data_IF_866995577126
#
_entry.id   IF_866995577126
#
_cell.length_a   1.000
_cell.length_b   1.000
_cell.length_c   1.000
_cell.angle_alpha   90.00
_cell.angle_beta   90.00
_cell.angle_gamma   90.00
#
_symmetry.space_group_name_H-M   'P 1'
#
loop_
_entity.id
_entity.type
_entity.pdbx_description
1 polymer ?
#
# COMPACT_ATOMS: atom_id res chain seq x y z
N UNK A 1 -3.96 34.17 15.40
CA UNK A 1 -3.04 33.81 14.42
C UNK A 1 -2.84 32.26 14.40
N UNK A 2 -2.55 31.51 15.53
CA UNK A 2 -2.61 29.97 15.75
C UNK A 2 -4.08 29.46 15.03
N UNK A 3 -4.24 29.22 14.39
CA UNK A 3 -5.21 28.23 13.22
C UNK A 3 -5.66 27.08 13.81
N UNK A 4 -6.58 26.00 14.29
CA UNK A 4 -6.72 25.24 14.88
C UNK A 4 -6.00 23.79 14.87
N UNK A 5 -4.90 24.12 13.57
CA UNK A 5 -4.56 22.86 13.24
C UNK A 5 -2.96 23.14 12.39
N UNK A 6 -2.61 24.26 13.09
CA UNK A 6 -1.06 24.83 12.57
C UNK A 6 0.42 24.61 14.02
N UNK A 7 0.93 23.93 13.64
CA UNK A 7 2.42 23.85 14.45
C UNK A 7 2.80 25.21 13.82
N UNK A 8 3.26 25.73 14.86
CA UNK A 8 4.13 27.43 14.94
C UNK A 8 5.71 27.17 15.65
N UNK A 9 6.59 27.21 14.86
CA UNK A 9 8.04 27.43 15.06
C UNK A 9 8.34 28.57 16.32
N UNK A 10 9.16 28.28 17.30
CA UNK A 10 9.03 28.92 18.44
C UNK A 10 9.74 30.14 17.82
N UNK A 11 10.87 29.99 17.09
CA UNK A 11 11.70 30.61 16.71
C UNK A 11 10.83 31.85 15.71
N UNK A 12 10.01 31.03 14.81
CA UNK A 12 9.11 32.11 14.18
C UNK A 12 8.37 32.81 14.49
N UNK A 13 7.69 31.99 16.03
CA UNK A 13 6.97 32.90 17.25
C UNK A 13 7.51 34.47 17.46
N UNK A 14 8.57 33.99 18.00
CA UNK A 14 10.05 34.74 18.51
C UNK A 14 10.31 36.05 17.43
N UNK A 15 10.74 35.73 16.44
CA UNK A 15 10.88 36.49 15.28
C UNK A 15 9.65 37.94 15.14
N UNK A 16 8.75 36.89 15.10
CA UNK A 16 7.37 38.22 14.92
C UNK A 16 7.06 39.04 16.22
N UNK A 17 7.57 38.39 18.07
CA UNK A 17 6.99 38.84 18.91
C UNK A 17 8.52 40.24 18.66
N UNK A 18 9.41 40.19 18.23
CA UNK A 18 10.80 40.62 18.66
C UNK A 18 10.49 41.75 17.73
N UNK A 19 10.27 41.80 16.45
CA UNK A 19 9.91 42.73 15.71
C UNK A 19 8.39 43.69 16.05
N UNK A 20 7.68 43.01 16.89
CA UNK A 20 6.35 44.24 17.17
C UNK A 20 6.72 44.52 18.70
N UNK A 21 7.86 44.19 19.36
CA UNK A 21 7.82 44.94 20.74
C UNK A 21 9.35 45.13 21.12
N UNK A 22 10.27 45.38 19.85
CA UNK A 22 11.47 45.52 20.08
C UNK A 22 12.41 45.24 21.44
N UNK A 23 12.15 43.88 21.81
CA UNK A 23 12.51 43.09 22.67
C UNK A 23 12.53 41.70 22.68
N UNK A 24 14.11 41.91 22.80
CA UNK A 24 14.91 40.23 22.32
C UNK A 24 15.30 39.70 23.57
N UNK A 25 14.67 40.36 24.48
CA UNK A 25 14.44 39.36 25.94
C UNK A 25 14.13 38.45 26.17
N UNK A 26 14.53 37.10 25.67
CA UNK A 26 14.01 35.78 26.79
C UNK A 26 12.60 35.32 25.76
N UNK A 27 12.97 34.03 25.61
CA UNK A 27 11.98 32.87 24.98
C UNK A 27 11.40 32.43 26.12
N UNK A 28 11.30 32.65 27.62
CA UNK A 28 11.02 31.79 28.69
C UNK A 28 9.86 32.61 29.03
N UNK A 29 10.06 34.71 28.25
CA UNK A 29 8.92 35.39 29.16
C UNK A 29 7.92 35.72 27.41
N UNK A 30 8.28 34.83 26.41
CA UNK A 30 7.41 34.67 25.27
C UNK A 30 6.57 33.20 25.50
N UNK A 31 7.19 32.45 26.16
CA UNK A 31 6.43 31.06 26.20
C UNK A 31 5.11 31.53 27.66
N UNK A 32 5.78 32.18 28.75
CA UNK A 32 5.05 32.24 29.81
C UNK A 32 3.48 33.53 28.94
N UNK A 33 4.02 34.24 28.23
CA UNK A 33 2.98 34.95 27.90
C UNK A 33 2.05 34.54 26.79
N UNK A 34 2.72 33.46 25.85
CA UNK A 34 1.49 32.70 24.61
C UNK A 34 0.96 31.82 25.87
N UNK A 35 1.65 31.05 26.43
CA UNK A 35 0.44 30.43 27.93
C UNK A 35 -0.23 31.33 28.72
N UNK A 36 0.24 32.38 28.99
CA UNK A 36 -1.40 33.38 29.78
C UNK A 36 -2.08 33.52 28.50
N UNK A 37 -1.97 33.80 27.12
CA UNK A 37 -3.08 34.58 26.18
C UNK A 37 -4.03 33.41 25.67
N UNK A 38 -3.40 31.72 25.68
CA UNK A 38 -4.11 31.19 25.20
C UNK A 38 -4.85 29.81 26.11
N UNK A 39 -4.66 30.31 27.54
CA UNK A 39 -4.85 29.34 28.33
C UNK A 39 -3.59 27.93 28.45
N UNK A 40 -3.46 27.69 29.81
CA UNK A 40 -2.65 26.90 30.10
C UNK A 40 -2.90 25.26 29.66
N UNK A 41 -3.99 25.22 29.60
CA UNK A 41 -5.06 23.95 29.09
C UNK A 41 -4.48 23.66 27.71
N UNK A 42 -4.52 24.36 26.41
CA UNK A 42 -4.39 24.66 25.20
C UNK A 42 -3.62 24.74 24.40
N UNK A 43 -1.91 24.71 25.27
CA UNK A 43 -1.04 24.84 24.00
C UNK A 43 -0.02 23.64 24.55
N UNK A 44 0.72 23.04 23.54
CA UNK A 44 1.97 22.48 24.12
C UNK A 44 3.09 22.63 23.64
N UNK A 45 4.66 22.57 23.90
CA UNK A 45 5.80 22.64 23.72
C UNK A 45 6.37 21.69 23.51
N UNK A 46 6.36 21.20 21.95
CA UNK A 46 7.16 20.11 21.90
C UNK A 46 8.89 20.26 21.52
N UNK A 47 9.45 19.45 21.98
CA UNK A 47 10.64 19.87 21.57
C UNK A 47 11.41 18.63 20.76
N UNK A 48 11.45 19.07 18.97
CA UNK A 48 11.74 18.22 18.37
C UNK A 48 13.01 17.71 17.77
N UNK A 49 13.89 18.08 18.34
CA UNK A 49 15.41 17.35 18.67
C UNK A 49 16.14 18.12 19.26
N UNK A 50 17.37 17.19 19.65
CA UNK A 50 18.66 17.96 20.91
C UNK A 50 19.13 19.11 20.56
N UNK A 51 18.63 20.05 19.29
CA UNK A 51 19.23 21.18 19.08
C UNK A 51 18.42 21.71 18.80
N UNK A 52 17.22 21.74 19.52
CA UNK A 52 15.98 22.93 20.12
C UNK A 52 15.52 23.57 19.12
N UNK A 53 14.55 22.58 18.39
CA UNK A 53 13.21 23.39 17.86
C UNK A 53 11.92 23.00 18.62
N UNK A 54 11.56 23.63 19.62
CA UNK A 54 10.24 23.88 20.30
C UNK A 54 9.25 24.47 19.62
N UNK A 55 8.17 23.77 19.31
CA UNK A 55 7.29 23.63 18.23
C UNK A 55 5.51 23.84 19.44
N UNK A 56 5.03 24.94 19.64
CA UNK A 56 3.93 25.19 19.87
C UNK A 56 2.85 24.81 18.80
N UNK A 57 2.09 23.57 19.87
CA UNK A 57 0.59 22.68 18.86
C UNK A 57 -0.33 23.55 19.99
N UNK A 58 -1.65 23.51 19.37
CA UNK A 58 -2.43 23.49 19.70
C UNK A 58 -2.97 22.05 20.29
N UNK A 59 -3.61 21.82 21.43
CA UNK A 59 -4.05 20.64 22.36
C UNK A 59 -5.01 19.80 21.04
N UNK A 60 -6.13 20.25 20.57
CA UNK A 60 -6.89 19.40 19.38
C UNK A 60 -5.46 19.02 18.55
N UNK A 61 -4.62 20.00 17.68
CA UNK A 61 -3.77 19.41 16.91
C UNK A 61 -2.80 18.35 17.33
N UNK A 62 -2.58 18.15 18.57
CA UNK A 62 -1.79 17.01 19.00
C UNK A 62 -2.61 15.98 18.84
N UNK A 63 -4.09 16.38 19.57
CA UNK A 63 -4.42 14.52 19.53
C UNK A 63 -4.50 14.16 17.93
N UNK A 64 -5.28 15.03 17.09
CA UNK A 64 -5.34 14.67 15.40
C UNK A 64 -3.73 14.34 15.06
N UNK A 65 -2.67 14.84 15.26
CA UNK A 65 -1.33 14.56 14.56
C UNK A 65 -0.80 13.54 14.82
N UNK A 66 -1.16 12.92 16.49
CA UNK A 66 -0.90 11.64 17.46
C UNK A 66 -1.69 10.49 16.71
N UNK A 67 -2.81 10.55 16.42
CA UNK A 67 -4.09 9.43 15.83
C UNK A 67 -3.58 9.34 14.47
N UNK A 68 -3.17 10.65 13.53
CA UNK A 68 -2.48 10.24 12.39
C UNK A 68 -1.46 9.54 12.31
N UNK A 69 -0.35 9.97 12.94
CA UNK A 69 0.90 8.95 13.08
C UNK A 69 0.39 8.06 13.55
N UNK A 70 0.14 7.69 14.63
CA UNK A 70 -0.52 6.36 14.78
C UNK A 70 -1.22 5.59 13.76
N UNK A 71 -1.97 6.00 12.88
CA UNK A 71 -2.75 5.32 11.97
C UNK A 71 -1.90 5.02 11.12
N UNK A 72 -1.02 5.98 10.36
CA UNK A 72 -0.09 5.99 9.35
C UNK A 72 0.78 4.79 9.54
N UNK A 73 1.97 4.63 10.89
CA UNK A 73 2.33 3.42 11.83
C UNK A 73 1.93 2.35 11.69
N UNK A 74 0.18 2.04 11.88
CA UNK A 74 -0.16 0.87 11.72
C UNK A 74 -0.72 0.49 10.34
N UNK A 75 -0.85 1.27 9.51
CA UNK A 75 -0.90 0.93 7.52
C UNK A 75 -0.03 0.27 7.26
N UNK A 76 1.49 1.31 7.98
CA UNK A 76 2.85 0.86 7.32
C UNK A 76 3.60 -0.42 7.86
N UNK A 77 2.66 -1.29 9.09
CA UNK A 77 2.98 -2.45 9.69
C UNK A 77 2.67 -3.24 8.84
N UNK A 78 1.23 -3.24 9.06
CA UNK A 78 -0.02 -3.75 8.16
C UNK A 78 0.61 -4.24 6.59
N UNK A 79 0.90 -3.61 5.74
CA UNK A 79 1.84 -3.59 4.82
C UNK A 79 2.94 -4.02 4.71
N UNK A 80 3.83 -4.20 5.90
CA UNK A 80 5.24 -4.34 5.30
C UNK A 80 4.90 -6.20 6.06
N UNK A 81 4.02 -6.77 7.18
CA UNK A 81 3.50 -7.82 7.36
C UNK A 81 3.24 -8.34 5.92
N UNK A 82 1.61 -8.19 5.13
CA UNK A 82 1.34 -8.47 4.14
C UNK A 82 2.29 -8.71 2.77
N UNK A 83 3.54 -8.01 3.02
CA UNK A 83 4.53 -7.88 1.89
C UNK A 83 5.34 -9.49 1.90
N UNK A 84 5.83 -9.31 3.71
CA UNK A 84 6.07 -10.54 4.02
C UNK A 84 5.74 -11.88 3.96
N UNK A 85 4.98 -11.73 4.13
CA UNK A 85 3.94 -13.33 3.92
C UNK A 85 3.78 -13.70 2.24
N UNK A 86 3.50 -12.64 1.75
CA UNK A 86 3.31 -12.86 -0.21
C UNK A 86 4.71 -13.10 -0.65
N UNK A 87 5.73 -12.82 0.05
CA UNK A 87 7.04 -12.89 -0.02
C UNK A 87 7.55 -14.09 -0.18
N UNK A 88 6.84 -14.68 1.08
CA UNK A 88 7.59 -15.89 1.96
C UNK A 88 7.08 -17.06 0.96
N UNK A 89 5.27 -16.80 0.78
CA UNK A 89 4.80 -17.48 0.04
C UNK A 89 5.09 -17.96 -1.42
N UNK A 90 5.32 -16.83 -2.12
CA UNK A 90 6.37 -17.00 -3.57
C UNK A 90 7.17 -17.86 -3.53
N UNK A 91 8.39 -17.52 -1.96
CA UNK A 91 9.27 -18.39 -2.06
C UNK A 91 9.42 -20.03 -2.05
N UNK A 92 8.30 -20.24 -0.90
CA UNK A 92 7.88 -21.71 -0.68
C UNK A 92 7.11 -22.34 -1.86
N UNK A 93 6.09 -21.83 -2.89
CA UNK A 93 5.86 -22.01 -3.48
C UNK A 93 6.56 -23.09 -4.33
N UNK A 94 6.32 -24.39 -5.16
CA UNK A 94 7.00 -24.68 -6.37
C UNK A 94 6.54 -24.14 -7.44
N UNK A 95 7.94 -24.26 -8.47
CA UNK A 95 7.40 -23.37 -9.65
C UNK A 95 6.66 -24.00 -10.26
N UNK A 96 6.27 -23.56 -11.88
CA UNK A 96 5.73 -24.27 -12.48
C UNK A 96 6.15 -25.22 -13.61
N UNK A 97 5.89 -26.52 -13.76
CA UNK A 97 6.24 -26.81 -14.86
C UNK A 97 6.10 -26.58 -15.95
N UNK A 98 7.07 -26.69 -17.02
CA UNK A 98 7.45 -26.52 -18.53
C UNK A 98 6.38 -27.67 -19.72
N UNK A 99 5.94 -27.46 -20.57
CA UNK A 99 4.81 -26.24 -20.30
C UNK A 99 4.15 -25.67 -19.45
N UNK A 100 3.40 -24.98 -19.04
CA UNK A 100 2.57 -24.32 -18.10
C UNK A 100 1.43 -24.86 -18.00
N UNK A 101 0.78 -25.45 -17.22
CA UNK A 101 -0.41 -26.31 -17.49
C UNK A 101 -1.57 -25.47 -16.61
N UNK A 102 -3.27 -25.31 -17.04
CA UNK A 102 -3.66 -24.56 -15.80
C UNK A 102 -4.03 -25.34 -15.00
N UNK A 103 -4.00 -26.55 -14.74
CA UNK A 103 -4.54 -27.38 -13.49
C UNK A 103 -2.82 -26.87 -12.55
N UNK A 104 -1.70 -26.75 -12.62
CA UNK A 104 -0.80 -26.54 -11.90
C UNK A 104 -0.92 -24.97 -11.32
N UNK A 105 -1.94 -24.19 -12.12
CA UNK A 105 -2.13 -22.78 -11.62
C UNK A 105 -2.99 -22.45 -10.91
N UNK A 106 -3.94 -23.75 -10.77
CA UNK A 106 -5.02 -23.79 -9.79
C UNK A 106 -5.13 -24.51 -9.26
N UNK A 107 -4.02 -25.10 -8.66
CA UNK A 107 -3.82 -25.85 -7.48
C UNK A 107 -3.81 -24.97 -6.22
N UNK A 108 -4.13 -25.96 -5.06
CA UNK A 108 -4.31 -25.06 -3.70
C UNK A 108 -2.84 -25.20 -3.27
N UNK A 109 -2.15 -25.12 -3.51
CA UNK A 109 -0.58 -24.45 -3.41
C UNK A 109 -0.24 -23.52 -3.79
N UNK A 110 -1.10 -22.80 -4.63
CA UNK A 110 -0.82 -21.72 -5.22
C UNK A 110 -1.83 -20.67 -4.98
N UNK A 111 -2.65 -20.74 -4.19
CA UNK A 111 -3.60 -19.61 -3.63
C UNK A 111 -2.93 -18.83 -2.93
N UNK A 112 -2.90 -17.63 -2.63
CA UNK A 112 -2.38 -16.81 -2.06
C UNK A 112 -2.74 -16.51 -0.36
N UNK A 113 -1.89 -15.81 0.24
CA UNK A 113 -2.01 -16.53 1.75
C UNK A 113 -2.99 -16.10 2.30
N UNK A 114 -3.60 -16.65 3.52
CA UNK A 114 -4.70 -16.51 4.69
C UNK A 114 -5.22 -15.12 4.86
N UNK A 115 -3.47 -14.34 4.86
CA UNK A 115 -3.57 -12.81 5.34
C UNK A 115 -3.85 -11.60 4.37
N UNK A 116 -3.36 -12.09 3.06
CA UNK A 116 -4.46 -11.33 1.87
C UNK A 116 -5.73 -11.23 2.12
N UNK A 117 -6.01 -12.07 1.99
CA UNK A 117 -7.60 -12.81 1.81
C UNK A 117 -8.21 -12.46 2.98
N UNK A 118 -8.02 -12.29 4.08
CA UNK A 118 -8.35 -12.01 5.76
C UNK A 118 -8.21 -9.99 5.43
N UNK A 119 -7.11 -9.48 4.66
CA UNK A 119 -6.98 -8.12 5.01
C UNK A 119 -7.72 -7.15 3.52
N UNK A 120 -8.28 -8.08 2.01
CA UNK A 120 -9.19 -7.70 1.14
C UNK A 120 -10.58 -7.47 1.61
N UNK A 121 -10.80 -9.19 2.31
CA UNK A 121 -12.17 -9.21 3.29
C UNK A 121 -12.30 -8.01 4.18
N UNK A 122 -11.79 -7.71 5.07
CA UNK A 122 -12.01 -6.57 5.88
C UNK A 122 -12.08 -4.89 4.81
N UNK A 123 -11.35 -5.19 4.06
CA UNK A 123 -10.94 -3.97 3.07
C UNK A 123 -12.79 -3.54 2.24
N UNK A 124 -12.92 -4.69 1.31
CA UNK A 124 -14.02 -4.94 0.46
C UNK A 124 -15.54 -5.20 0.83
N UNK A 125 -15.27 -6.20 1.84
CA UNK A 125 -16.44 -6.20 2.50
C UNK A 125 -17.14 -6.05 3.89
N UNK A 126 -18.47 -5.38 3.97
CA UNK A 126 -19.17 -5.37 5.23
C UNK A 126 -19.87 -6.90 6.02
N UNK A 127 -19.57 -7.01 7.37
CA UNK A 127 -19.94 -7.89 7.84
C UNK A 127 -20.96 -8.41 7.17
N UNK A 128 -21.91 -7.69 6.85
CA UNK A 128 -23.55 -8.43 6.36
C UNK A 128 -23.10 -9.11 4.63
N UNK A 129 -22.20 -8.81 3.72
CA UNK A 129 -21.82 -8.76 2.45
C UNK A 129 -20.73 -9.72 2.34
N UNK A 130 -19.88 -10.47 3.30
CA UNK A 130 -19.01 -11.14 3.55
C UNK A 130 -18.43 -12.34 3.02
N UNK A 131 -19.73 -12.73 2.72
CA UNK A 131 -20.15 -14.02 1.92
C UNK A 131 -20.43 -13.96 0.59
N UNK A 132 -20.88 -13.26 -0.27
CA UNK A 132 -21.71 -13.05 -1.57
C UNK A 132 -20.34 -13.96 -2.55
N UNK A 133 -20.68 -13.76 -3.55
CA UNK A 133 -20.10 -14.94 -4.67
C UNK A 133 -19.53 -13.18 -5.57
N UNK A 134 -20.08 -12.36 -5.66
CA UNK A 134 -19.23 -10.98 -6.36
C UNK A 134 -18.10 -10.22 -5.56
N UNK A 135 -18.17 -10.73 -3.90
CA UNK A 135 -17.26 -9.76 -3.00
C UNK A 135 -16.26 -11.43 -3.05
N UNK A 136 -16.08 -12.16 -2.82
CA UNK A 136 -15.57 -13.41 -2.96
C UNK A 136 -14.82 -13.71 -4.55
N UNK A 137 -15.13 -13.14 -5.64
CA UNK A 137 -14.85 -13.10 -6.56
C UNK A 137 -13.57 -11.84 -7.03
N UNK A 138 -14.24 -10.59 -6.30
CA UNK A 138 -13.48 -9.67 -6.18
C UNK A 138 -11.92 -10.02 -5.38
N UNK A 139 -12.23 -10.17 -4.04
CA UNK A 139 -10.76 -10.73 -3.09
C UNK A 139 -9.79 -11.80 -3.58
N UNK A 140 -10.83 -12.79 -4.82
CA UNK A 140 -9.55 -13.25 -5.41
C UNK A 140 -8.90 -12.97 -6.59
N UNK A 141 -9.70 -12.05 -7.19
CA UNK A 141 -9.15 -10.88 -8.22
C UNK A 141 -8.06 -10.18 -7.68
N UNK A 142 -8.58 -9.25 -6.84
CA UNK A 142 -7.37 -8.43 -5.97
C UNK A 142 -6.08 -9.11 -5.23
N UNK A 143 -6.40 -10.45 -4.44
CA UNK A 143 -5.11 -10.64 -3.70
C UNK A 143 -4.20 -11.77 -5.29
N UNK A 144 -4.59 -11.71 -6.25
CA UNK A 144 -3.68 -12.46 -7.43
C UNK A 144 -3.10 -10.64 -8.00
N UNK A 145 -3.93 -9.95 -7.87
CA UNK A 145 -3.05 -8.58 -8.34
C UNK A 145 -2.13 -8.26 -7.36
N UNK A 146 -2.35 -8.19 -6.02
CA UNK A 146 -1.26 -8.17 -4.75
C UNK A 146 -0.22 -8.54 -5.16
N UNK A 147 -0.54 -9.98 -5.12
CA UNK A 147 1.05 -11.06 -5.33
C UNK A 147 1.55 -11.02 -6.41
N UNK A 148 1.08 -10.84 -7.48
CA UNK A 148 1.59 -10.55 -8.76
C UNK A 148 2.76 -9.16 -8.82
N UNK A 149 2.21 -7.99 -7.71
CA UNK A 149 2.61 -6.70 -7.91
C UNK A 149 3.75 -6.66 -6.87
N UNK A 150 3.46 -7.65 -5.94
CA UNK A 150 4.36 -7.74 -4.78
C UNK A 150 5.90 -8.35 -5.13
N UNK A 151 5.62 -9.74 -6.05
CA UNK A 151 6.66 -9.98 -7.04
C UNK A 151 7.20 -9.64 -8.04
N UNK A 152 6.62 -8.41 -8.46
CA UNK A 152 7.15 -7.93 -9.88
C UNK A 152 7.38 -8.83 -10.72
N UNK A 153 5.77 -9.35 -11.02
CA UNK A 153 5.29 -10.53 -12.03
C UNK A 153 6.61 -11.21 -11.89
N UNK A 154 7.43 -11.72 -11.13
CA UNK A 154 7.72 -13.08 -11.20
C UNK A 154 7.10 -14.37 -10.72
N UNK A 155 5.71 -13.72 -9.92
CA UNK A 155 5.04 -15.30 -9.50
C UNK A 155 3.71 -15.10 -10.53
N UNK A 156 3.74 -16.03 -11.71
CA UNK A 156 2.70 -15.71 -12.48
C UNK A 156 1.73 -16.31 -11.23
N UNK A 157 -0.26 -15.77 -11.65
CA UNK A 157 -0.85 -16.56 -11.19
C UNK A 157 -1.81 -17.31 -12.12
N UNK A 158 -2.95 -17.34 -12.09
CA UNK A 158 -3.70 -17.77 -12.82
C UNK A 158 -4.71 -16.40 -13.48
N UNK A 159 -4.68 -15.73 -13.09
CA UNK A 159 -5.88 -14.54 -13.13
C UNK A 159 -4.92 -14.17 -14.24
N UNK A 160 -3.44 -13.91 -14.17
CA UNK A 160 -2.53 -12.81 -15.11
C UNK A 160 -2.20 -13.78 -16.45
N UNK A 161 -2.24 -14.94 -16.20
CA UNK A 161 -1.77 -15.67 -17.23
C UNK A 161 -3.08 -16.29 -18.30
N UNK A 162 -4.26 -16.51 -17.28
CA UNK A 162 -5.51 -16.92 -18.38
C UNK A 162 -5.86 -15.29 -19.13
N UNK A 163 -5.75 -14.51 -18.43
CA UNK A 163 -6.03 -12.55 -19.12
C UNK A 163 -5.26 -13.12 -20.26
N UNK A 164 -4.25 -12.92 -20.37
CA UNK A 164 -3.10 -12.86 -21.26
C UNK A 164 -3.38 -13.86 -22.73
N UNK A 165 -3.60 -15.55 -22.46
CA UNK A 165 -3.99 -15.98 -23.07
C UNK A 165 -5.15 -15.88 -23.86
N UNK A 166 -6.26 -15.30 -23.02
CA UNK A 166 -7.71 -14.88 -23.30
C UNK A 166 -7.72 -13.79 -24.77
N UNK A 167 -6.77 -12.65 -23.65
CA UNK A 167 -7.16 -11.55 -24.97
C UNK A 167 -5.79 -12.09 -26.14
N UNK A 168 -5.17 -13.00 -26.48
CA UNK A 168 -4.54 -13.56 -27.37
C UNK A 168 -5.45 -14.04 -28.41
N UNK A 169 -5.76 -14.79 -27.62
CA UNK A 169 -6.99 -16.35 -28.24
C UNK A 169 -8.05 -14.97 -28.92
N UNK A 170 -8.65 -13.93 -28.49
CA UNK A 170 -9.44 -13.18 -28.90
C UNK A 170 -9.51 -12.61 -29.89
N UNK A 171 -8.04 -11.62 -29.89
CA UNK A 171 -7.82 -10.21 -30.68
C UNK A 171 -6.68 -10.70 -31.23
N UNK A 172 -5.78 -12.12 -31.49
CA UNK A 172 -4.90 -12.42 -32.24
C UNK A 172 -3.89 -11.22 -31.91
N UNK A 173 -3.63 -10.22 -31.33
CA UNK A 173 -2.84 -8.90 -31.44
C UNK A 173 -1.82 -8.59 -30.25
N UNK A 174 -0.52 -8.46 -30.63
CA UNK A 174 0.04 -7.84 -29.58
C UNK A 174 0.11 -6.84 -28.44
N UNK A 175 -0.84 -5.94 -29.18
CA UNK A 175 -0.61 -4.54 -28.89
C UNK A 175 -1.74 -4.19 -27.22
N UNK A 176 -2.83 -5.44 -27.56
CA UNK A 176 -3.78 -5.39 -26.51
C UNK A 176 -3.14 -5.99 -24.82
N UNK A 177 -2.36 -6.85 -25.11
CA UNK A 177 -1.97 -7.45 -24.23
C UNK A 177 -0.54 -6.70 -23.81
N UNK A 178 0.42 -5.97 -24.26
CA UNK A 178 1.35 -5.18 -23.87
C UNK A 178 0.27 -4.01 -23.13
N UNK A 179 -0.41 -3.37 -23.61
CA UNK A 179 -1.03 -2.39 -22.64
C UNK A 179 -1.42 -3.06 -21.53
N UNK A 180 -1.98 -4.10 -21.48
CA UNK A 180 -2.65 -4.73 -20.01
C UNK A 180 -1.45 -5.38 -19.06
N UNK A 181 -0.60 -5.47 -20.02
CA UNK A 181 0.34 -6.17 -18.86
C UNK A 181 1.53 -5.02 -18.49
N UNK A 182 1.28 -3.61 -18.97
CA UNK A 182 1.62 -2.32 -18.35
C UNK A 182 1.02 -2.14 -17.30
N UNK A 183 -0.34 -2.10 -17.23
CA UNK A 183 -1.10 -1.95 -16.49
C UNK A 183 -1.03 -3.09 -14.92
N UNK A 184 -0.37 -3.94 -15.45
CA UNK A 184 0.20 -4.85 -13.94
C UNK A 184 -0.86 -6.18 -14.49
N UNK A 185 -1.86 -6.24 -15.33
CA UNK A 185 -3.25 -7.11 -15.34
C UNK A 185 -3.19 -8.50 -16.09
N UNK A 186 -1.72 -8.24 -16.55
CA UNK A 186 -1.83 -10.14 -17.30
C UNK A 186 -0.12 -9.95 -17.83
N UNK A 187 0.44 -11.65 -17.61
CA UNK A 187 2.03 -11.61 -18.47
C UNK A 187 1.80 -11.27 -19.79
N UNK A 188 3.45 -10.82 -19.99
CA UNK A 188 3.70 -10.34 -21.26
C UNK A 188 3.50 -10.97 -22.68
N UNK A 189 3.53 -10.59 -23.58
CA UNK A 189 3.12 -11.27 -25.06
C UNK A 189 3.81 -12.57 -25.37
N UNK A 190 5.36 -12.19 -25.08
CA UNK A 190 6.21 -13.15 -24.96
C UNK A 190 6.51 -14.67 -24.44
N UNK A 191 5.76 -14.64 -23.40
CA UNK A 191 5.51 -15.90 -22.37
C UNK A 191 4.35 -16.05 -23.04
N UNK A 192 2.98 -15.45 -23.70
CA UNK A 192 2.02 -16.41 -24.08
C UNK A 192 2.57 -16.72 -25.53
N UNK A 193 3.38 -16.35 -26.35
CA UNK A 193 3.81 -17.07 -27.57
C UNK A 193 4.35 -18.36 -27.06
N UNK A 194 5.16 -18.63 -26.10
CA UNK A 194 6.45 -19.36 -26.16
C UNK A 194 5.27 -20.65 -25.07
N UNK A 195 4.21 -20.29 -24.31
CA UNK A 195 3.47 -21.09 -23.67
C UNK A 195 2.57 -21.87 -25.02
N UNK A 196 1.82 -20.98 -25.76
CA UNK A 196 1.28 -21.50 -26.84
C UNK A 196 2.21 -22.52 -27.77
N UNK A 197 3.14 -22.19 -28.38
CA UNK A 197 4.13 -23.04 -28.52
C UNK A 197 4.67 -24.28 -28.53
N UNK A 198 4.62 -24.01 -27.20
CA UNK A 198 4.87 -25.18 -26.45
C UNK A 198 3.99 -26.61 -26.57
N UNK A 199 2.53 -25.78 -25.70
CA UNK A 199 1.63 -26.56 -25.91
C UNK A 199 1.42 -27.14 -27.26
N UNK A 200 1.47 -26.47 -28.36
CA UNK A 200 0.99 -27.14 -29.61
C UNK A 200 2.41 -28.40 -29.80
N UNK A 201 3.12 -28.33 -29.79
CA UNK A 201 4.77 -29.02 -30.13
C UNK A 201 4.07 -30.50 -29.20
N UNK A 202 3.92 -30.13 -27.62
CA UNK A 202 3.23 -31.07 -27.31
C UNK A 202 1.82 -31.98 -27.73
N UNK A 203 1.57 -31.19 -28.19
CA UNK A 203 -0.07 -32.17 -28.80
C UNK A 203 0.48 -32.67 -30.40
N UNK A 204 1.30 -32.39 -31.25
CA UNK A 204 1.56 -32.60 -32.13
C UNK A 204 2.43 -34.26 -31.72
N UNK A 205 3.08 -34.45 -30.41
CA UNK A 205 4.52 -35.24 -29.67
C UNK A 205 2.81 -36.79 -29.33
N UNK A 206 2.32 -36.17 -29.21
CA UNK A 206 0.85 -37.53 -28.79
C UNK A 206 0.01 -37.80 -30.29
N UNK A 207 0.08 -37.11 -31.06
CA UNK A 207 -0.71 -37.94 -32.55
C UNK A 207 0.18 -39.06 -33.30
#
# INVERSE_FOLDING_TARGET
MLNKNQAVSMKVLHGVYAMRVDDTRCRAKLKSRVQSSFGENHLYFLSVSKNILEVVINADAIHSHTLFNDRAHIIEQAAQHLRGDILSFANTTPELSWPIHLKDLTSSAREPPPSVDAFLRNLLTTKEHSGSDTANRLIKSYSADLVHGVTKGKFITSKHFLLGLGLHNITGQKKPIQITNHLGHCIDYDLVCEVETAQAEAAQLKA
#
